data_IF_541466014914
#
_entry.id   IF_541466014914
#
_cell.length_a   1.000
_cell.length_b   1.000
_cell.length_c   1.000
_cell.angle_alpha   90.00
_cell.angle_beta   90.00
_cell.angle_gamma   90.00
#
_symmetry.space_group_name_H-M   'P 1'
#
loop_
_entity.id
_entity.type
_entity.pdbx_description
1 polymer ?
#
# COMPACT_ATOMS: atom_id res chain seq x y z
N UNK A 1 27.44 6.71 -3.09
CA UNK A 1 26.43 7.29 -3.57
C UNK A 1 25.42 7.07 -4.88
N UNK A 2 25.58 7.66 -6.59
CA UNK A 2 24.52 7.06 -7.23
C UNK A 2 24.30 5.71 -7.78
N UNK A 3 25.58 5.16 -7.36
CA UNK A 3 25.62 3.57 -7.51
C UNK A 3 24.69 2.62 -6.39
N UNK A 4 25.18 3.06 -5.38
CA UNK A 4 24.37 2.80 -4.00
C UNK A 4 22.95 2.69 -3.93
N UNK A 5 22.72 3.72 -4.85
CA UNK A 5 20.68 3.75 -4.67
C UNK A 5 20.61 3.20 -6.09
N UNK A 6 21.13 3.18 -7.54
CA UNK A 6 20.85 2.61 -8.22
C UNK A 6 20.90 1.14 -8.08
N UNK A 7 21.60 0.73 -7.68
CA UNK A 7 21.88 -1.21 -7.96
C UNK A 7 20.58 -1.98 -7.48
N UNK A 8 20.23 -1.81 -5.79
CA UNK A 8 18.79 -2.52 -5.25
C UNK A 8 17.54 -2.25 -6.26
N UNK A 9 17.66 -1.07 -6.80
CA UNK A 9 16.29 -0.61 -7.91
C UNK A 9 16.68 -1.72 -8.90
N UNK A 10 17.33 -1.31 -9.74
CA UNK A 10 17.74 -2.38 -11.07
C UNK A 10 17.95 -4.03 -10.77
N UNK A 11 18.64 -4.44 -9.77
CA UNK A 11 18.94 -5.93 -9.33
C UNK A 11 17.02 -6.33 -8.84
N UNK A 12 16.45 -5.15 -7.92
CA UNK A 12 15.14 -5.79 -8.16
C UNK A 12 14.37 -6.06 -9.23
N UNK A 13 14.10 -4.67 -9.59
CA UNK A 13 13.40 -4.81 -11.04
C UNK A 13 14.09 -5.78 -12.01
N UNK A 14 15.49 -6.67 -12.45
CA UNK A 14 16.15 -7.35 -13.39
C UNK A 14 15.43 -8.71 -12.59
N UNK A 15 15.38 -8.86 -11.10
CA UNK A 15 15.27 -10.28 -10.72
C UNK A 15 13.05 -10.18 -10.88
N UNK A 16 12.41 -9.47 -10.47
CA UNK A 16 10.98 -9.79 -11.39
C UNK A 16 11.01 -9.67 -12.47
N UNK A 17 11.85 -9.36 -13.63
CA UNK A 17 11.73 -9.91 -14.84
C UNK A 17 12.01 -11.50 -14.73
N UNK A 18 12.96 -11.73 -14.27
CA UNK A 18 13.35 -13.14 -14.15
C UNK A 18 12.20 -14.12 -13.26
N UNK A 19 11.54 -13.52 -12.13
CA UNK A 19 10.54 -14.16 -11.97
C UNK A 19 9.14 -14.28 -13.10
N UNK A 20 9.05 -13.30 -13.73
CA UNK A 20 7.97 -13.59 -14.31
C UNK A 20 8.40 -14.73 -16.02
N UNK A 21 9.23 -14.30 -16.13
CA UNK A 21 9.47 -15.37 -17.64
C UNK A 21 9.50 -16.82 -16.42
N UNK A 22 9.98 -17.54 -15.39
CA UNK A 22 10.45 -18.43 -14.81
C UNK A 22 8.56 -18.71 -14.50
N UNK A 23 7.82 -17.88 -14.08
CA UNK A 23 6.29 -18.10 -13.89
C UNK A 23 5.24 -18.25 -15.26
N UNK A 24 5.74 -17.66 -16.52
CA UNK A 24 5.36 -18.38 -17.09
C UNK A 24 5.52 -19.59 -17.95
N UNK A 25 6.66 -20.41 -17.16
CA UNK A 25 6.53 -21.95 -17.75
C UNK A 25 5.97 -22.46 -16.60
N UNK A 26 5.63 -22.04 -14.94
CA UNK A 26 5.36 -23.25 -13.71
C UNK A 26 4.22 -22.77 -13.44
N UNK A 27 3.75 -21.65 -13.67
CA UNK A 27 1.61 -20.97 -13.64
C UNK A 27 1.02 -21.24 -14.83
N UNK A 28 0.03 -22.25 -14.67
CA UNK A 28 -0.96 -22.41 -16.06
C UNK A 28 -1.74 -21.76 -15.81
N UNK A 29 -2.58 -20.58 -16.66
CA UNK A 29 -3.41 -20.15 -16.32
C UNK A 29 -5.09 -20.76 -16.46
N UNK A 30 -5.96 -20.45 -15.77
CA UNK A 30 -7.13 -20.97 -16.11
C UNK A 30 -7.62 -20.63 -17.66
N UNK A 31 -8.03 -21.92 -18.24
CA UNK A 31 -8.39 -21.93 -19.52
C UNK A 31 -9.62 -20.85 -20.01
N UNK A 32 -10.26 -20.80 -19.31
CA UNK A 32 -11.69 -19.33 -19.54
C UNK A 32 -10.97 -17.86 -19.15
N UNK A 33 -10.05 -17.69 -18.96
CA UNK A 33 -9.41 -16.52 -18.65
C UNK A 33 -8.72 -15.98 -20.36
N UNK A 34 -9.40 -14.68 -20.79
CA UNK A 34 -8.76 -14.02 -21.85
C UNK A 34 -7.50 -13.77 -21.79
N UNK A 35 -6.51 -13.17 -23.28
CA UNK A 35 -5.09 -13.02 -22.53
C UNK A 35 -4.60 -12.27 -21.97
N UNK A 36 -5.36 -11.30 -22.01
CA UNK A 36 -5.23 -10.07 -20.84
C UNK A 36 -5.43 -10.25 -19.56
N UNK A 37 -6.42 -11.23 -19.31
CA UNK A 37 -6.52 -11.70 -17.59
C UNK A 37 -5.39 -13.26 -17.26
N UNK A 38 -5.11 -13.59 -18.75
CA UNK A 38 -4.22 -14.54 -17.98
C UNK A 38 -2.55 -13.57 -17.49
N UNK A 39 -2.36 -12.64 -18.57
CA UNK A 39 -1.23 -11.85 -17.97
C UNK A 39 -1.27 -11.52 -16.61
N UNK A 40 -2.61 -10.83 -16.36
CA UNK A 40 -2.97 -10.41 -15.20
C UNK A 40 -2.53 -11.05 -13.91
N UNK A 41 -3.04 -12.48 -13.91
CA UNK A 41 -3.24 -13.26 -13.23
C UNK A 41 -1.86 -14.09 -13.13
N UNK A 42 -0.93 -14.09 -14.46
CA UNK A 42 1.01 -13.86 -13.77
C UNK A 42 0.84 -13.12 -12.84
N UNK A 43 0.95 -11.88 -12.95
CA UNK A 43 0.94 -10.46 -12.69
C UNK A 43 0.51 -10.63 -10.87
N UNK A 44 -0.97 -11.07 -11.29
CA UNK A 44 -0.99 -11.51 -9.55
C UNK A 44 0.13 -12.32 -8.48
N UNK A 45 0.79 -13.55 -9.43
CA UNK A 45 1.78 -14.45 -8.55
C UNK A 45 2.76 -13.66 -8.41
N UNK A 46 3.54 -12.84 -9.49
CA UNK A 46 4.50 -11.89 -9.17
C UNK A 46 3.92 -10.69 -7.80
N UNK A 47 3.40 -9.93 -7.88
CA UNK A 47 2.65 -9.38 -6.53
C UNK A 47 2.62 -9.89 -5.33
N UNK A 48 2.39 -11.31 -5.68
CA UNK A 48 1.60 -12.11 -4.46
C UNK A 48 3.78 -12.46 -3.95
N UNK A 49 4.44 -12.78 -4.56
CA UNK A 49 5.87 -13.26 -4.44
C UNK A 49 6.38 -11.86 -3.80
N UNK A 50 6.38 -10.59 -4.32
CA UNK A 50 6.68 -9.25 -3.68
C UNK A 50 6.30 -8.94 -2.37
N UNK A 51 4.97 -8.97 -1.76
CA UNK A 51 4.24 -8.92 -0.82
C UNK A 51 4.57 -9.29 0.27
N UNK A 52 4.80 -10.85 -0.41
CA UNK A 52 5.60 -11.97 0.89
C UNK A 52 7.15 -11.37 1.10
N UNK A 53 7.59 -11.00 0.02
CA UNK A 53 9.54 -10.65 0.44
C UNK A 53 9.43 -9.40 1.09
N UNK A 54 8.58 -8.39 0.93
CA UNK A 54 8.64 -7.30 1.23
C UNK A 54 7.78 -6.95 2.62
N UNK A 55 7.10 -7.52 2.79
CA UNK A 55 6.93 -7.75 4.02
C UNK A 55 8.01 -8.18 4.97
N UNK A 56 8.52 -9.35 4.72
CA UNK A 56 9.21 -9.97 5.19
C UNK A 56 10.47 -9.17 5.76
N UNK A 57 11.10 -8.48 4.41
CA UNK A 57 12.17 -7.72 4.52
C UNK A 57 11.99 -6.44 5.65
N UNK A 58 10.89 -5.96 5.41
CA UNK A 58 10.62 -4.82 6.19
C UNK A 58 10.48 -5.08 7.43
N UNK A 59 9.96 -5.74 7.80
CA UNK A 59 9.43 -6.60 9.39
C UNK A 59 10.81 -7.30 9.80
N UNK A 60 11.73 -7.72 9.48
CA UNK A 60 13.30 -7.99 9.70
C UNK A 60 13.73 -6.70 9.83
N UNK A 61 13.93 -5.67 9.22
CA UNK A 61 14.38 -4.09 9.48
C UNK A 61 13.90 -3.64 10.75
N UNK A 62 12.67 -3.41 10.40
CA UNK A 62 12.21 -2.18 11.25
C UNK A 62 11.94 -3.56 12.84
N UNK A 63 11.94 -4.58 13.31
CA UNK A 63 12.39 -5.70 14.52
C UNK A 63 13.46 -5.29 14.98
N UNK A 64 14.87 -5.29 13.76
CA UNK A 64 15.86 -5.07 14.21
C UNK A 64 16.68 -3.98 14.70
N UNK A 65 15.48 -2.85 14.07
CA UNK A 65 16.14 -1.42 14.62
C UNK A 65 15.52 -1.10 15.73
N UNK A 66 14.62 -1.83 16.29
CA UNK A 66 13.66 -1.86 17.61
C UNK A 66 12.85 -0.45 16.90
N UNK A 67 12.05 -0.95 16.02
CA UNK A 67 10.63 -0.69 15.32
C UNK A 67 11.19 1.37 14.69
N UNK A 68 10.32 2.21 14.49
CA UNK A 68 10.99 3.41 13.76
C UNK A 68 12.08 4.31 14.92
N UNK A 69 12.54 4.42 13.92
CA UNK A 69 13.19 6.06 14.13
C UNK A 69 13.45 7.27 13.03
N UNK A 70 12.31 8.20 13.11
CA UNK A 70 12.36 8.91 12.73
C UNK A 70 13.10 10.36 12.02
N UNK A 71 14.57 10.28 12.78
CA UNK A 71 15.73 11.56 12.38
C UNK A 71 16.97 10.27 12.33
N UNK A 72 17.10 9.90 11.99
CA UNK A 72 18.72 8.73 12.03
C UNK A 72 18.82 8.85 10.74
N UNK A 73 19.99 9.07 10.14
CA UNK A 73 20.46 8.62 8.65
C UNK A 73 20.03 7.37 8.42
N UNK A 74 19.95 7.42 6.92
CA UNK A 74 19.58 5.98 6.45
C UNK A 74 20.89 5.05 6.18
N UNK A 75 19.94 3.97 6.31
CA UNK A 75 21.23 2.87 6.62
C UNK A 75 21.24 1.93 5.06
N UNK A 76 22.44 0.69 5.27
CA UNK A 76 22.21 0.10 3.70
C UNK A 76 20.86 -1.16 3.92
N UNK A 77 20.56 -1.40 5.16
CA UNK A 77 19.58 -2.10 5.25
C UNK A 77 18.22 -1.73 5.19
N UNK A 78 17.83 -0.51 5.21
CA UNK A 78 16.72 0.43 4.69
C UNK A 78 16.79 0.71 3.41
N UNK A 79 18.00 1.02 2.86
CA UNK A 79 18.33 1.12 1.51
C UNK A 79 17.86 0.43 0.21
N UNK A 80 18.27 -0.96 0.99
CA UNK A 80 18.10 -2.51 0.59
C UNK A 80 16.47 -2.81 0.14
N UNK A 81 15.79 -2.70 1.46
CA UNK A 81 14.30 -2.97 1.84
C UNK A 81 13.96 -1.96 0.73
N UNK A 82 13.92 -0.67 0.93
CA UNK A 82 13.30 0.51 0.20
C UNK A 82 13.55 0.32 -1.98
N UNK A 83 14.89 0.10 -1.77
CA UNK A 83 15.23 -0.32 -3.12
C UNK A 83 14.13 -1.64 -3.79
N UNK A 84 14.51 -2.84 -2.39
CA UNK A 84 13.87 -3.82 -3.69
C UNK A 84 12.12 -3.63 -4.23
N UNK A 85 11.36 -2.86 -3.48
CA UNK A 85 9.95 -2.30 -2.92
C UNK A 85 10.26 -1.54 -4.52
N UNK A 86 11.25 -0.14 -4.64
CA UNK A 86 10.91 0.54 -6.01
C UNK A 86 11.22 -0.20 -7.25
N UNK A 87 11.94 -1.09 -7.12
CA UNK A 87 12.50 -1.78 -8.31
C UNK A 87 11.07 -2.47 -8.65
N UNK A 88 10.32 -3.41 -7.36
CA UNK A 88 9.45 -3.93 -7.73
C UNK A 88 8.26 -2.86 -8.57
N UNK A 89 8.09 -1.54 -7.80
CA UNK A 89 6.86 -0.96 -8.19
C UNK A 89 6.58 -0.47 -9.86
N UNK A 90 7.74 -0.10 -10.24
CA UNK A 90 8.69 -0.01 -11.44
C UNK A 90 8.62 -0.86 -11.94
N UNK A 91 8.89 -2.06 -12.02
CA UNK A 91 8.55 -3.39 -12.71
C UNK A 91 7.39 -3.19 -13.14
N UNK A 92 6.25 -3.40 -11.97
CA UNK A 92 5.05 -3.72 -12.03
C UNK A 92 4.05 -2.18 -13.07
N UNK A 93 4.26 -1.01 -12.59
CA UNK A 93 3.97 -0.12 -13.37
C UNK A 93 4.66 -0.40 -15.27
N UNK A 94 5.72 -0.24 -15.22
CA UNK A 94 5.66 -1.21 -16.72
C UNK A 94 5.47 -1.86 -17.18
N UNK A 95 5.08 -3.28 -16.62
CA UNK A 95 4.63 -4.61 -16.81
C UNK A 95 2.92 -3.90 -17.37
N UNK A 96 2.51 -3.33 -16.53
CA UNK A 96 1.04 -3.60 -16.30
C UNK A 96 0.39 -2.51 -17.63
N UNK A 97 1.45 -1.32 -17.90
CA UNK A 97 0.97 -0.23 -18.75
C UNK A 97 1.61 -0.58 -19.99
N UNK A 98 2.62 -2.02 -20.47
CA UNK A 98 2.64 -2.38 -21.94
C UNK A 98 1.57 -3.53 -22.25
N UNK A 99 1.14 -4.20 -21.28
CA UNK A 99 -0.60 -5.06 -21.40
C UNK A 99 -1.65 -4.64 -21.12
N UNK A 100 -1.89 -2.90 -20.72
CA UNK A 100 -3.08 -2.20 -20.33
C UNK A 100 -3.83 -3.04 -19.18
N UNK A 101 -3.31 -3.68 -18.45
CA UNK A 101 -3.87 -4.16 -16.64
C UNK A 101 -4.45 -3.16 -16.29
N UNK A 102 -3.46 -2.41 -15.89
CA UNK A 102 -4.20 -1.48 -14.97
C UNK A 102 -5.70 -0.92 -15.47
N UNK A 103 -6.72 -0.18 -14.19
CA UNK A 103 -7.47 0.66 -14.55
C UNK A 103 -6.94 1.92 -13.50
N UNK A 104 -7.49 2.81 -14.52
CA UNK A 104 -7.31 4.31 -13.79
C UNK A 104 -7.32 4.79 -12.23
N UNK A 105 -7.55 3.58 -11.60
CA UNK A 105 -7.54 3.74 -9.88
C UNK A 105 -5.94 3.04 -9.35
N UNK A 106 -5.64 2.50 -10.19
CA UNK A 106 -4.56 1.51 -10.21
C UNK A 106 -2.93 2.40 -11.08
N UNK A 107 -3.69 3.16 -11.90
CA UNK A 107 -2.52 3.83 -12.71
C UNK A 107 -2.68 4.81 -11.63
N UNK A 108 -3.30 5.51 -11.22
CA UNK A 108 -3.18 6.87 -9.97
C UNK A 108 -2.22 5.80 -8.66
N UNK A 109 -2.90 5.12 -8.51
CA UNK A 109 -1.82 4.26 -7.60
C UNK A 109 -0.16 4.38 -7.60
N UNK A 110 0.10 3.86 -8.88
CA UNK A 110 1.41 3.58 -9.07
C UNK A 110 1.81 4.74 -9.50
N UNK A 111 1.45 5.78 -9.69
CA UNK A 111 2.00 7.01 -9.67
C UNK A 111 2.19 7.66 -8.45
N UNK A 112 1.30 7.35 -7.43
CA UNK A 112 1.67 8.40 -5.78
C UNK A 112 2.69 7.09 -4.93
N UNK A 113 2.66 5.98 -5.97
CA UNK A 113 3.59 5.04 -5.36
C UNK A 113 5.34 5.38 -5.54
N UNK A 114 5.19 5.66 -6.93
CA UNK A 114 6.78 5.83 -7.43
C UNK A 114 6.88 7.41 -6.98
N UNK A 115 6.16 8.31 -6.83
CA UNK A 115 6.55 9.89 -6.77
C UNK A 115 6.62 10.05 -5.42
N UNK A 116 6.16 9.41 -4.52
CA UNK A 116 6.32 9.21 -3.06
C UNK A 116 7.03 8.31 -2.49
N UNK A 117 7.33 7.03 -3.13
CA UNK A 117 8.11 6.25 -2.79
C UNK A 117 9.87 6.61 -3.43
N UNK A 118 10.20 6.82 -4.30
CA UNK A 118 11.13 7.76 -5.01
C UNK A 118 12.03 8.42 -3.75
N UNK A 119 11.13 9.51 -3.31
CA UNK A 119 11.69 10.46 -2.46
C UNK A 119 12.39 10.09 -0.72
N UNK A 120 11.14 9.04 -0.56
CA UNK A 120 11.66 8.23 0.99
C UNK A 120 12.75 6.88 0.84
N UNK A 121 13.20 6.64 -0.48
CA UNK A 121 13.85 6.17 -1.22
C UNK A 121 15.86 6.61 -1.03
N UNK A 122 15.32 7.48 -1.45
CA UNK A 122 16.59 8.44 -1.82
C UNK A 122 17.24 9.41 -0.37
N UNK A 123 16.30 9.46 1.06
CA UNK A 123 16.74 10.69 1.99
C UNK A 123 17.76 10.02 2.35
N UNK A 124 18.43 10.96 2.86
CA UNK A 124 19.94 10.69 3.29
C UNK A 124 19.33 10.69 4.72
N UNK A 125 18.33 10.88 5.53
CA UNK A 125 17.83 10.86 6.98
C UNK A 125 16.10 10.66 6.88
N UNK A 126 15.90 9.59 7.99
CA UNK A 126 14.46 9.14 8.28
C UNK A 126 14.50 7.71 7.15
N UNK A 127 14.84 7.05 6.73
CA UNK A 127 15.05 5.88 5.83
C UNK A 127 14.08 4.89 6.72
N UNK A 128 14.46 4.99 8.26
CA UNK A 128 13.16 4.62 8.76
C UNK A 128 11.66 4.62 8.97
N UNK A 129 11.28 5.33 8.28
CA UNK A 129 9.80 5.92 8.20
C UNK A 129 9.28 5.20 6.59
N UNK A 130 10.25 5.07 5.72
CA UNK A 130 10.11 4.70 4.58
C UNK A 130 10.14 2.95 4.99
N UNK A 131 10.75 2.21 5.70
CA UNK A 131 10.62 0.85 5.74
C UNK A 131 9.25 0.38 6.81
N UNK A 132 8.98 1.75 8.02
CA UNK A 132 7.74 1.56 8.26
C UNK A 132 6.34 1.62 7.48
N UNK A 133 6.57 2.30 6.73
CA UNK A 133 5.39 2.80 5.51
C UNK A 133 5.58 1.61 4.63
N UNK A 134 6.06 1.12 4.59
CA UNK A 134 6.56 -0.96 4.21
C UNK A 134 6.15 -1.50 4.49
N UNK A 135 6.32 -1.91 6.31
CA UNK A 135 5.67 -2.53 7.03
C UNK A 135 4.03 -2.70 6.48
N UNK A 136 3.39 -1.00 7.25
CA UNK A 136 2.24 -1.06 7.29
C UNK A 136 1.17 -1.31 5.99
N UNK A 137 2.13 -0.68 4.79
CA UNK A 137 1.24 -1.33 3.39
C UNK A 137 1.28 -1.89 2.93
N UNK A 138 2.51 -2.89 2.74
CA UNK A 138 2.63 -4.33 2.49
C UNK A 138 1.98 -5.46 2.63
N UNK A 139 1.72 -5.18 4.70
CA UNK A 139 1.25 -6.73 5.03
C UNK A 139 -0.50 -7.27 4.81
N UNK A 140 -1.38 -6.22 4.23
CA UNK A 140 -2.54 -6.43 3.77
C UNK A 140 -2.04 -7.66 2.29
N UNK A 141 -1.16 -7.10 1.62
CA UNK A 141 -0.99 -7.16 0.47
C UNK A 141 -1.20 -9.19 -0.09
N UNK A 142 -0.24 -9.52 0.62
CA UNK A 142 -0.26 -11.14 0.63
C UNK A 142 -1.60 -11.49 0.26
N UNK A 143 -2.76 -11.18 1.36
CA UNK A 143 -4.12 -11.89 1.01
C UNK A 143 -4.66 -11.31 0.01
N UNK A 144 -4.58 -10.13 -0.38
CA UNK A 144 -4.85 -9.35 -1.16
C UNK A 144 -5.06 -9.92 -2.80
N UNK A 145 -3.69 -10.82 -2.83
CA UNK A 145 -3.50 -11.49 -3.86
C UNK A 145 -3.69 -12.63 -4.31
N UNK A 146 -3.51 -13.37 -3.16
CA UNK A 146 -4.29 -14.75 -2.98
C UNK A 146 -5.93 -14.85 -3.13
N UNK A 147 -6.43 -13.49 -2.65
CA UNK A 147 -7.93 -13.69 -3.08
C UNK A 147 -8.11 -13.39 -4.75
N UNK A 148 -7.35 -12.70 -5.39
CA UNK A 148 -7.10 -12.34 -6.53
C UNK A 148 -7.51 -13.45 -7.40
N UNK A 149 -5.51 -14.18 -6.97
CA UNK A 149 -5.59 -15.46 -7.58
C UNK A 149 -6.37 -16.90 -7.79
N UNK A 150 -7.39 -17.24 -6.36
CA UNK A 150 -8.56 -17.96 -6.27
C UNK A 150 -9.58 -17.23 -6.78
N UNK A 151 -10.12 -15.97 -7.19
CA UNK A 151 -11.36 -15.65 -8.23
C UNK A 151 -11.38 -15.91 -9.04
N UNK A 152 -9.80 -15.47 -9.77
CA UNK A 152 -9.53 -16.17 -10.97
C UNK A 152 -9.69 -17.73 -11.34
N UNK A 153 -9.22 -18.33 -10.53
CA UNK A 153 -9.82 -19.99 -10.70
C UNK A 153 -10.88 -19.84 -10.51
N UNK A 154 -11.51 -19.30 -9.81
CA UNK A 154 -13.21 -19.18 -10.04
C UNK A 154 -13.75 -20.36 -8.40
N UNK A 155 -12.71 -20.02 -7.34
CA UNK A 155 -12.90 -20.91 -6.15
C UNK A 155 -13.14 -19.73 -5.35
N UNK A 156 -14.21 -19.18 -5.56
CA UNK A 156 -14.69 -17.38 -5.01
C UNK A 156 -15.55 -18.55 -3.51
N UNK A 157 -16.28 -19.39 -3.05
CA UNK A 157 -16.89 -19.93 -2.31
C UNK A 157 -16.06 -20.85 -1.45
N UNK A 158 -14.70 -21.03 -1.71
CA UNK A 158 -13.92 -21.90 -1.00
C UNK A 158 -13.45 -21.33 0.17
N UNK A 159 -13.41 -21.43 1.33
CA UNK A 159 -12.83 -21.13 2.99
C UNK A 159 -12.13 -20.27 2.55
N UNK A 160 -11.00 -20.20 1.97
CA UNK A 160 -9.89 -19.41 2.23
C UNK A 160 -9.85 -18.48 1.42
N UNK A 161 -10.38 -18.04 0.14
CA UNK A 161 -11.25 -17.14 -0.73
C UNK A 161 -11.73 -16.36 0.46
N UNK A 162 -12.52 -16.67 1.59
CA UNK A 162 -13.36 -16.06 2.36
C UNK A 162 -12.81 -15.18 3.58
N UNK A 163 -11.44 -16.03 3.92
CA UNK A 163 -10.44 -15.68 4.91
C UNK A 163 -9.65 -14.44 4.23
N UNK A 164 -8.85 -14.95 3.18
CA UNK A 164 -8.40 -14.34 2.15
C UNK A 164 -8.94 -12.43 2.40
N UNK A 165 -10.20 -12.69 1.95
CA UNK A 165 -10.95 -11.45 1.46
C UNK A 165 -11.28 -10.70 2.89
N UNK A 166 -11.67 -11.46 3.91
CA UNK A 166 -11.55 -10.76 5.40
C UNK A 166 -10.93 -10.13 5.98
N UNK A 167 -8.97 -10.96 6.15
CA UNK A 167 -8.20 -10.70 6.20
C UNK A 167 -7.38 -9.76 5.45
N UNK A 168 -7.72 -9.35 4.46
CA UNK A 168 -7.45 -8.25 3.46
C UNK A 168 -8.00 -7.27 4.12
N UNK A 169 -9.29 -6.88 4.06
CA UNK A 169 -10.07 -5.80 4.68
C UNK A 169 -9.61 -5.36 5.59
N UNK A 170 -9.38 -6.51 7.06
CA UNK A 170 -9.43 -6.17 8.16
C UNK A 170 -7.99 -5.37 8.46
N UNK A 171 -6.81 -6.01 7.59
CA UNK A 171 -4.93 -5.58 8.03
C UNK A 171 -5.38 -4.39 7.41
N UNK A 172 -5.70 -4.33 6.30
CA UNK A 172 -5.95 -3.08 5.20
C UNK A 172 -6.44 -1.68 5.95
N UNK A 173 -7.63 -1.91 6.63
CA UNK A 173 -8.24 -0.48 7.36
C UNK A 173 -7.67 -0.63 8.55
N UNK A 174 -6.84 -1.66 9.05
CA UNK A 174 -6.12 -0.92 10.57
C UNK A 174 -4.72 -0.38 10.18
N UNK A 175 -4.18 -1.05 9.37
CA UNK A 175 -2.64 -0.39 9.19
C UNK A 175 -2.64 0.57 8.76
N UNK A 176 -3.44 0.79 7.25
CA UNK A 176 -3.15 1.64 6.45
C UNK A 176 -4.58 3.49 6.90
N UNK A 177 -5.25 2.56 7.88
CA UNK A 177 -6.23 3.46 8.82
C UNK A 177 -6.07 4.16 9.73
N UNK A 178 -5.44 3.49 10.64
CA UNK A 178 -5.70 3.98 12.28
C UNK A 178 -3.72 3.98 11.91
N UNK A 179 -3.06 2.64 12.06
CA UNK A 179 -1.27 3.03 11.88
C UNK A 179 -0.92 4.05 11.20
N UNK A 180 -1.41 4.14 9.65
CA UNK A 180 -1.40 5.34 8.56
C UNK A 180 -1.27 6.26 8.90
N UNK A 181 -2.43 6.66 10.10
CA UNK A 181 -2.61 8.20 10.36
C UNK A 181 -1.49 8.96 11.86
N UNK A 182 -1.23 7.33 12.41
CA UNK A 182 -0.24 7.99 13.13
C UNK A 182 0.75 8.28 13.13
N UNK A 183 1.27 7.64 12.12
CA UNK A 183 2.66 7.52 10.78
C UNK A 183 3.13 9.04 10.55
N UNK A 184 1.54 9.10 9.41
CA UNK A 184 1.90 10.36 8.90
C UNK A 184 1.64 11.66 9.81
N UNK A 185 0.97 11.91 10.84
CA UNK A 185 0.93 12.91 11.52
C UNK A 185 2.32 13.26 12.27
N UNK A 186 3.12 11.75 12.79
CA UNK A 186 4.39 11.74 13.50
C UNK A 186 5.58 12.28 12.32
N UNK A 187 5.75 11.71 11.09
CA UNK A 187 6.24 12.72 10.22
C UNK A 187 6.52 13.89 10.19
N UNK A 188 5.00 14.64 9.99
CA UNK A 188 5.30 16.25 10.31
C UNK A 188 6.05 16.54 11.71
N UNK A 189 6.13 16.03 12.52
CA UNK A 189 6.40 16.81 13.75
C UNK A 189 7.93 16.84 13.83
N UNK A 190 8.51 15.73 13.33
CA UNK A 190 9.77 15.52 13.39
C UNK A 190 10.82 16.40 12.25
N UNK A 191 11.83 16.66 12.61
CA UNK A 191 12.93 17.02 11.49
C UNK A 191 13.32 16.92 10.16
N UNK A 192 12.20 15.55 9.37
CA UNK A 192 12.32 15.42 8.47
C UNK A 192 12.54 16.02 7.22
N UNK A 193 13.18 15.53 6.06
CA UNK A 193 13.22 16.25 5.05
C UNK A 193 11.94 16.81 4.68
N UNK A 194 10.99 18.32 4.24
CA UNK A 194 9.64 18.53 3.64
C UNK A 194 9.13 17.73 2.31
N UNK A 195 10.27 17.46 1.69
CA UNK A 195 9.76 16.50 0.72
C UNK A 195 8.96 15.03 1.25
N UNK A 196 9.60 14.15 2.20
CA UNK A 196 9.37 13.14 2.52
C UNK A 196 8.69 13.27 3.43
N UNK A 197 8.21 14.35 4.55
CA UNK A 197 6.87 14.22 4.72
C UNK A 197 5.66 14.17 3.86
N UNK A 198 5.62 15.19 2.60
CA UNK A 198 5.08 15.09 1.40
C UNK A 198 4.40 13.70 0.71
N UNK A 199 6.08 13.24 0.70
CA UNK A 199 5.46 12.08 0.23
C UNK A 199 5.07 10.41 1.06
N UNK A 200 4.83 11.15 2.06
CA UNK A 200 4.34 10.12 3.20
C UNK A 200 2.58 10.39 3.15
N UNK A 201 2.32 11.88 3.78
CA UNK A 201 0.94 12.23 2.84
C UNK A 201 0.19 12.17 1.77
N UNK A 202 1.13 11.45 1.15
CA UNK A 202 0.80 11.51 -0.34
C UNK A 202 0.17 10.19 -0.46
N UNK A 203 0.92 9.34 -0.32
CA UNK A 203 0.91 7.93 0.34
C UNK A 203 -0.78 7.55 1.21
N UNK A 204 -0.52 8.14 2.42
CA UNK A 204 -1.42 7.91 2.99
C UNK A 204 -2.64 8.57 2.35
N UNK A 205 -2.90 9.42 1.57
CA UNK A 205 -3.89 9.99 1.07
C UNK A 205 -4.50 8.96 -0.05
N UNK A 206 -3.57 7.89 -0.67
CA UNK A 206 -3.84 6.92 -1.55
C UNK A 206 -4.87 5.96 -0.56
N UNK A 207 -3.97 5.43 0.63
CA UNK A 207 -4.39 4.90 1.69
C UNK A 207 -6.10 5.06 2.19
N UNK A 208 -6.26 6.32 2.31
CA UNK A 208 -7.46 6.60 2.48
C UNK A 208 -8.36 6.60 1.64
N UNK A 209 -8.21 6.99 0.32
CA UNK A 209 -9.18 6.64 -0.94
C UNK A 209 -9.49 4.85 -1.23
N UNK A 210 -8.49 4.20 -1.00
CA UNK A 210 -8.74 2.81 -1.20
C UNK A 210 -9.69 2.53 0.44
N UNK A 211 -9.10 2.74 1.91
CA UNK A 211 -9.84 2.95 3.01
C UNK A 211 -11.82 3.05 2.52
N UNK A 212 -11.64 4.62 2.19
CA UNK A 212 -13.13 4.78 1.59
C UNK A 212 -13.57 3.96 0.29
N UNK A 213 -12.85 3.16 -0.37
CA UNK A 213 -13.54 2.17 -1.55
C UNK A 213 -14.10 0.98 -0.86
N UNK A 214 -13.49 0.43 0.09
CA UNK A 214 -13.27 -0.63 0.89
C UNK A 214 -14.38 -0.83 1.54
N UNK A 215 -14.98 0.43 2.38
CA UNK A 215 -16.18 0.72 3.37
C UNK A 215 -17.18 0.61 2.15
N UNK A 216 -17.02 1.25 1.39
CA UNK A 216 -18.33 1.35 0.48
C UNK A 216 -18.78 -0.15 -0.63
N UNK A 217 -17.27 -1.20 -0.29
CA UNK A 217 -17.81 -1.85 -1.02
C UNK A 217 -18.79 -3.18 0.45
N UNK A 218 -18.47 -2.85 1.76
CA UNK A 218 -19.01 -3.33 2.72
C UNK A 218 -20.26 -2.88 3.32
N UNK A 219 -20.38 -1.76 2.85
CA UNK A 219 -21.70 -1.27 2.92
C UNK A 219 -22.92 -1.67 1.73
N UNK A 220 -22.27 -1.86 0.71
CA UNK A 220 -23.31 -2.72 -0.36
C UNK A 220 -23.19 -4.29 0.26
N UNK A 221 -22.53 -4.68 0.50
CA UNK A 221 -22.80 -5.73 1.23
C UNK A 221 -23.91 -6.17 2.56
N UNK A 222 -23.94 -5.12 3.10
CA UNK A 222 -24.84 -4.80 4.01
C UNK A 222 -25.84 -4.29 3.62
N UNK A 223 -26.36 -3.83 2.04
CA UNK A 223 -27.62 -3.30 2.01
C UNK A 223 -28.35 -4.85 1.47
N UNK A 224 -29.29 -4.72 2.14
CA UNK A 224 -30.16 -6.05 1.87
C UNK A 224 -31.06 -5.40 1.19
N UNK A 225 -32.49 -5.95 0.79
CA UNK A 225 -33.52 -5.51 0.35
C UNK A 225 -34.80 -4.98 0.23
N UNK A 226 -34.09 -3.34 1.49
CA UNK A 226 -34.67 -2.32 1.71
C UNK A 226 -35.71 -2.14 2.73
N UNK A 227 -36.32 -2.89 3.34
CA UNK A 227 -37.08 -3.23 4.09
C UNK A 227 -37.39 -2.28 5.44
N UNK A 228 -35.98 -2.45 6.46
CA UNK A 228 -35.76 -1.40 7.16
C UNK A 228 -35.01 0.08 7.66
N UNK A 229 -35.21 0.40 8.45
CA UNK A 229 -34.79 1.53 8.45
C UNK A 229 -32.55 2.02 8.45
N UNK A 230 -32.70 1.09 8.92
CA UNK A 230 -30.99 0.70 8.63
C UNK A 230 -30.54 0.51 7.22
N UNK A 231 -31.10 -0.19 6.40
CA UNK A 231 -31.15 -0.08 4.78
C UNK A 231 -31.16 1.13 4.22
N UNK A 232 -32.31 2.15 4.82
CA UNK A 232 -32.40 3.28 4.19
C UNK A 232 -31.38 3.80 4.37
N UNK A 233 -30.70 3.94 6.02
CA UNK A 233 -29.67 5.19 6.01
C UNK A 233 -28.50 4.29 4.99
N UNK A 234 -28.14 3.38 5.09
CA UNK A 234 -27.25 2.84 4.54
C UNK A 234 -27.00 3.10 2.66
N UNK A 235 -28.39 3.15 2.24
CA UNK A 235 -28.70 3.40 0.91
C UNK A 235 -28.42 4.75 0.23
N UNK A 236 -29.18 5.84 1.69
CA UNK A 236 -28.72 7.35 1.34
C UNK A 236 -27.21 7.42 1.69
N UNK A 237 -26.60 7.06 2.94
CA UNK A 237 -24.96 6.90 2.51
C UNK A 237 -24.47 7.00 1.31
N UNK A 238 -24.41 5.79 0.62
CA UNK A 238 -23.96 5.08 -0.41
C UNK A 238 -24.13 6.21 -1.43
N UNK A 239 -25.26 6.67 -1.57
CA UNK A 239 -25.95 7.44 -2.87
C UNK A 239 -25.42 8.81 -2.51
N UNK A 240 -25.24 9.45 -1.52
CA UNK A 240 -24.28 10.60 -1.19
C UNK A 240 -23.00 10.85 -1.59
N UNK A 241 -22.37 9.47 -0.66
CA UNK A 241 -20.43 9.52 -1.11
C UNK A 241 -20.61 9.26 -2.48
N UNK A 242 -21.09 8.37 -3.17
CA UNK A 242 -21.38 8.16 -4.74
C UNK A 242 -21.22 9.26 -5.60
N UNK A 243 -22.18 10.34 -5.53
CA UNK A 243 -21.88 11.41 -5.79
C UNK A 243 -21.70 12.62 -5.86
N UNK A 244 -20.86 12.64 -4.72
CA UNK A 244 -19.53 13.59 -4.39
C UNK A 244 -18.01 12.83 -4.42
N UNK A 245 -18.17 11.38 -5.14
CA UNK A 245 -16.76 10.95 -4.78
C UNK A 245 -15.69 11.71 -5.47
N UNK A 246 -15.63 12.55 -6.54
CA UNK A 246 -14.28 13.48 -6.77
C UNK A 246 -13.95 14.29 -5.92
N UNK A 247 -15.28 15.14 -5.36
CA UNK A 247 -14.74 16.03 -4.03
C UNK A 247 -14.26 15.25 -2.78
N UNK A 248 -14.82 14.60 -2.58
CA UNK A 248 -14.25 13.22 -1.38
C UNK A 248 -12.90 13.46 -1.29
N UNK A 249 -12.75 12.47 -2.91
CA UNK A 249 -10.94 12.01 -2.96
C UNK A 249 -10.29 13.50 -3.09
N UNK A 250 -10.71 14.51 -3.47
CA UNK A 250 -9.83 15.69 -3.29
C UNK A 250 -9.43 16.32 -1.73
N UNK A 251 -10.67 15.91 -1.25
CA UNK A 251 -10.75 16.56 0.59
C UNK A 251 -9.87 15.12 1.13
N UNK A 252 -9.42 14.55 0.56
CA UNK A 252 -8.56 13.27 1.23
C UNK A 252 -7.12 13.60 0.96
N UNK A 253 -7.09 14.14 -0.03
CA UNK A 253 -5.64 14.22 -0.64
C UNK A 253 -5.28 15.61 0.49
N UNK A 254 -6.02 16.73 0.31
CA UNK A 254 -5.93 17.76 1.09
C UNK A 254 -5.72 17.46 2.23
N UNK A 255 -6.85 16.91 3.18
CA UNK A 255 -6.44 16.81 4.66
C UNK A 255 -5.64 16.06 5.11
N UNK A 256 -4.89 14.84 4.22
CA UNK A 256 -3.36 14.20 4.33
C UNK A 256 -2.35 14.94 4.53
N UNK A 257 -2.16 16.03 3.41
CA UNK A 257 -1.18 16.98 3.88
C UNK A 257 -1.15 17.99 4.70
N UNK A 258 -2.01 18.98 4.56
CA UNK A 258 -2.52 19.81 5.76
C UNK A 258 -2.37 19.62 6.93
N UNK A 259 -3.34 18.47 7.55
CA UNK A 259 -3.78 17.98 8.79
C UNK A 259 -3.11 17.72 9.75
N UNK A 260 -1.45 17.24 9.46
CA UNK A 260 -0.88 17.21 10.17
C UNK A 260 0.30 18.41 10.32
N UNK A 261 0.28 19.02 9.14
CA UNK A 261 0.85 20.61 9.29
C UNK A 261 0.19 21.42 10.20
N UNK A 262 -1.16 21.48 10.14
CA UNK A 262 -2.15 22.62 10.49
C UNK A 262 -2.06 21.59 12.51
N UNK A 263 -2.39 20.85 12.80
CA UNK A 263 -1.32 20.24 14.16
C UNK A 263 -0.59 20.94 14.34
N UNK A 264 0.64 20.37 14.21
CA UNK A 264 2.20 21.06 14.75
C UNK A 264 2.41 22.43 14.72
N UNK A 265 1.48 22.89 13.66
CA UNK A 265 1.04 24.63 14.31
C UNK A 265 0.09 25.14 15.28
N UNK A 266 -0.90 24.39 15.65
CA UNK A 266 -1.26 24.59 17.04
C UNK A 266 -0.44 24.02 18.16
N UNK A 267 1.08 23.86 18.17
CA UNK A 267 1.39 22.85 19.25
C UNK A 267 1.42 21.59 19.61
N UNK A 268 0.52 20.73 18.74
CA UNK A 268 0.60 19.44 19.32
C UNK A 268 1.95 18.96 18.77
N UNK A 269 2.09 18.15 19.80
CA UNK A 269 3.32 16.80 19.57
C UNK A 269 3.17 15.57 19.06
N UNK A 270 4.24 14.66 18.71
CA UNK A 270 4.27 13.42 18.30
C UNK A 270 3.33 12.69 19.22
N UNK A 271 2.54 11.46 18.78
CA UNK A 271 2.04 10.02 19.45
C UNK A 271 2.95 9.27 19.35
N UNK A 272 3.47 8.64 20.71
CA UNK A 272 4.61 7.55 20.59
C UNK A 272 3.58 6.29 20.96
N UNK A 273 3.98 5.27 20.57
CA UNK A 273 3.41 4.08 21.10
C UNK A 273 4.45 3.34 21.23
N UNK A 274 5.04 3.23 22.78
CA UNK A 274 6.59 2.54 22.85
C UNK A 274 6.22 1.44 23.42
N UNK A 275 6.72 0.41 23.47
CA UNK A 275 6.85 -1.21 24.60
C UNK A 275 8.71 -1.05 24.28
N UNK A 276 8.86 -1.17 25.72
CA UNK A 276 10.43 -0.95 26.43
C UNK A 276 11.24 0.17 25.45
N UNK A 277 12.37 -0.55 24.49
CA UNK A 277 13.00 0.00 23.63
C UNK A 277 12.46 0.33 22.54
N UNK A 278 10.89 -0.56 22.38
CA UNK A 278 11.06 -0.53 20.66
C UNK A 278 9.61 0.65 20.73
N UNK A 279 9.84 1.44 19.41
CA UNK A 279 8.81 2.29 19.31
C UNK A 279 8.11 1.86 17.96
N UNK A 280 6.88 1.91 18.06
CA UNK A 280 6.08 0.92 17.34
C UNK A 280 5.37 2.23 16.46
N UNK A 281 5.22 3.51 16.40
CA UNK A 281 4.83 4.35 15.70
C UNK A 281 5.37 5.81 16.50
#
# INVERSE_FOLDING_TARGET
MVVEYLMPVLASMLFYCGVNIALQYVVVPPPKLTDSQKKNYIGEHISLIHSIFASILALSVYISENGINYDTPTNASQIIVLGHSMGYFTYDAIYAELFGLHDWAMRFHHIFVIFGGFPAYLASNGGSLGVTCLVITELSNPTMQLRLILKDQGNTDSLLYKISQFSFAAIFLFNRGVIGTFLDYNSWQYNVNIMLAISVSMLYGVSCFWNYIIILMILKELKGKGTTLKERLISKSVHILKKSQTVIVALIFIWAVFMPHILKHFGFTAYHLKYGNFTII
#
